data_IF_311950445033
#
_entry.id   IF_311950445033
#
_cell.length_a   1.000
_cell.length_b   1.000
_cell.length_c   1.000
_cell.angle_alpha   90.00
_cell.angle_beta   90.00
_cell.angle_gamma   90.00
#
_symmetry.space_group_name_H-M   'P 1'
#
loop_
_entity.id
_entity.type
_entity.pdbx_description
1 polymer ?
#
# COMPACT_ATOMS: atom_id res chain seq x y z
N UNK A 1 -9.64 -7.25 13.48
CA UNK A 1 -9.54 -8.47 13.84
C UNK A 1 -8.40 -8.60 12.57
N UNK A 2 -7.52 -9.08 13.92
CA UNK A 2 -5.89 -9.22 12.98
C UNK A 2 -5.58 -11.40 12.50
N UNK A 3 -6.45 -11.53 13.82
CA UNK A 3 -6.42 -13.38 13.48
C UNK A 3 -7.84 -13.44 13.04
N UNK A 4 -8.62 -14.95 12.69
CA UNK A 4 -9.60 -16.00 13.16
C UNK A 4 -9.37 -16.71 13.72
N UNK A 5 -9.44 -16.92 15.18
CA UNK A 5 -9.16 -18.39 16.13
C UNK A 5 -10.42 -18.67 16.20
N UNK A 6 -10.47 -20.29 15.68
CA UNK A 6 -11.74 -21.44 15.81
C UNK A 6 -10.94 -22.44 16.70
N UNK A 7 -11.49 -23.28 17.11
CA UNK A 7 -11.49 -24.69 18.05
C UNK A 7 -11.91 -26.11 17.06
N UNK A 8 -11.12 -26.85 16.80
CA UNK A 8 -11.78 -28.06 16.13
C UNK A 8 -11.06 -29.03 16.67
N UNK A 9 -11.67 -30.14 17.35
CA UNK A 9 -11.52 -31.35 17.84
C UNK A 9 -10.67 -31.27 18.51
N UNK A 10 -10.81 -30.26 19.69
CA UNK A 10 -10.36 -29.62 20.78
C UNK A 10 -8.98 -28.89 20.83
N UNK A 11 -8.81 -28.83 19.37
CA UNK A 11 -7.20 -27.94 18.88
C UNK A 11 -7.62 -26.44 18.61
N UNK A 12 -6.90 -25.54 18.78
CA UNK A 12 -7.02 -24.57 18.43
C UNK A 12 -5.95 -24.30 17.42
N UNK A 13 -6.71 -23.46 16.29
CA UNK A 13 -6.30 -22.98 14.80
C UNK A 13 -6.70 -21.58 15.32
N UNK A 14 -5.56 -20.83 14.12
CA UNK A 14 -5.55 -19.27 14.30
C UNK A 14 -5.38 -18.91 12.36
N UNK A 15 -6.14 -18.50 11.84
CA UNK A 15 -5.82 -17.89 10.34
C UNK A 15 -5.09 -16.47 10.68
N UNK A 16 -4.12 -16.18 9.91
CA UNK A 16 -4.06 -14.84 9.85
C UNK A 16 -5.27 -13.59 8.73
N UNK A 17 -5.82 -12.58 9.64
CA UNK A 17 -6.74 -12.13 8.95
C UNK A 17 -6.40 -10.25 8.28
N UNK A 18 -4.73 -10.50 7.88
CA UNK A 18 -4.16 -9.02 7.60
C UNK A 18 -3.18 -9.34 7.11
N UNK A 19 -2.76 -8.45 6.29
CA UNK A 19 -1.04 -8.47 5.26
C UNK A 19 -0.17 -8.94 6.09
N UNK A 20 0.24 -7.94 7.18
CA UNK A 20 0.86 -7.95 8.44
C UNK A 20 1.41 -9.73 9.10
N UNK A 21 0.03 -10.24 8.53
CA UNK A 21 0.39 -11.65 9.33
C UNK A 21 0.65 -12.52 8.60
N UNK A 22 1.15 -11.98 7.03
CA UNK A 22 1.75 -13.26 5.89
C UNK A 22 2.77 -13.49 5.97
N UNK A 23 3.38 -14.57 5.76
CA UNK A 23 4.60 -14.95 5.33
C UNK A 23 4.63 -14.88 3.66
N UNK A 24 6.34 -14.48 2.91
CA UNK A 24 6.44 -14.15 1.97
C UNK A 24 5.59 -15.40 0.81
N UNK A 25 5.78 -16.71 1.46
CA UNK A 25 5.33 -17.95 0.95
C UNK A 25 3.43 -17.50 0.46
N UNK A 26 2.83 -17.46 1.85
CA UNK A 26 1.25 -16.73 1.92
C UNK A 26 1.00 -15.95 0.67
N UNK A 27 1.99 -14.47 0.44
CA UNK A 27 1.20 -13.27 0.30
C UNK A 27 1.80 -14.05 -1.31
N UNK A 28 2.84 -14.55 -1.79
CA UNK A 28 3.11 -14.77 -3.55
C UNK A 28 1.79 -15.58 -3.69
N UNK A 29 1.23 -16.52 -2.91
CA UNK A 29 0.58 -17.43 -3.78
C UNK A 29 -1.14 -16.52 -3.78
N UNK A 30 -1.17 -15.65 -2.69
CA UNK A 30 -2.29 -15.16 -2.67
C UNK A 30 -2.41 -13.90 -3.66
N UNK A 31 -1.51 -13.30 -3.80
CA UNK A 31 -0.76 -12.58 -5.03
C UNK A 31 -1.43 -13.11 -6.53
N UNK A 32 -1.43 -14.30 -6.85
CA UNK A 32 -1.64 -15.23 -7.67
C UNK A 32 -2.98 -15.26 -8.03
N UNK A 33 -3.67 -14.98 -6.90
CA UNK A 33 -5.41 -15.61 -6.71
C UNK A 33 -6.24 -14.19 -6.88
N UNK A 34 -5.57 -13.30 -6.61
CA UNK A 34 -5.88 -11.99 -6.65
C UNK A 34 -5.98 -11.57 -8.32
N UNK A 35 -4.41 -11.90 -8.93
CA UNK A 35 -4.60 -12.05 -10.24
C UNK A 35 -5.61 -12.78 -11.51
N UNK A 36 -6.07 -14.20 -10.60
CA UNK A 36 -6.74 -14.84 -11.54
C UNK A 36 -8.09 -14.00 -10.96
N UNK A 37 -8.33 -13.25 -10.11
CA UNK A 37 -9.83 -12.30 -9.44
C UNK A 37 -9.90 -11.17 -10.38
N UNK A 38 -8.66 -11.03 -10.65
CA UNK A 38 -8.43 -9.42 -11.48
C UNK A 38 -8.86 -9.59 -13.17
N UNK A 39 -8.45 -10.96 -13.66
CA UNK A 39 -8.79 -11.43 -14.72
C UNK A 39 -10.14 -12.19 -15.17
N UNK A 40 -11.10 -11.63 -13.98
CA UNK A 40 -12.28 -12.66 -13.73
C UNK A 40 -12.59 -14.15 -13.54
N UNK A 41 -11.56 -14.84 -13.79
CA UNK A 41 -11.24 -16.30 -13.74
C UNK A 41 -11.74 -17.03 -12.26
N UNK A 42 -11.55 -16.08 -10.93
CA UNK A 42 -12.41 -16.68 -9.81
C UNK A 42 -12.95 -15.71 -9.22
N UNK A 43 -14.29 -15.88 -8.32
CA UNK A 43 -14.47 -15.13 -7.22
C UNK A 43 -13.91 -14.49 -6.00
N UNK A 44 -14.52 -13.97 -5.47
CA UNK A 44 -14.15 -12.90 -3.97
C UNK A 44 -13.83 -13.99 -3.27
N UNK A 45 -14.93 -14.77 -3.18
CA UNK A 45 -15.09 -15.86 -2.11
C UNK A 45 -14.13 -17.18 -2.33
N UNK A 46 -14.17 -17.23 -3.66
CA UNK A 46 -12.80 -18.04 -3.91
C UNK A 46 -11.29 -17.74 -3.64
N UNK A 47 -10.90 -16.54 -3.99
CA UNK A 47 -9.90 -16.15 -2.91
C UNK A 47 -9.80 -16.45 -1.65
N UNK A 48 -11.11 -16.17 -1.12
CA UNK A 48 -10.94 -16.23 0.41
C UNK A 48 -10.77 -17.97 0.39
N UNK A 49 -11.50 -18.25 0.40
CA UNK A 49 -11.51 -20.11 0.21
C UNK A 49 -9.62 -20.60 0.14
N UNK A 50 -9.28 -20.58 -1.18
CA UNK A 50 -7.96 -20.39 -1.72
C UNK A 50 -7.15 -20.41 -0.32
N UNK A 51 -7.24 -18.83 -0.19
CA UNK A 51 -6.16 -18.53 1.23
C UNK A 51 -6.51 -19.58 2.23
N UNK A 52 -7.81 -19.71 2.78
CA UNK A 52 -7.56 -20.34 4.42
C UNK A 52 -7.96 -22.01 3.75
N UNK A 53 -7.67 -22.78 2.93
CA UNK A 53 -7.21 -23.81 2.52
C UNK A 53 -5.71 -23.72 2.44
N UNK A 54 -5.26 -22.52 2.20
CA UNK A 54 -3.32 -22.80 1.98
C UNK A 54 -2.99 -22.54 3.60
N UNK A 55 -3.39 -21.70 4.48
CA UNK A 55 -3.04 -21.40 5.89
C UNK A 55 -2.52 -22.69 6.03
N UNK A 56 -3.97 -23.14 6.22
CA UNK A 56 -4.46 -24.46 7.05
C UNK A 56 -3.83 -25.83 6.28
N UNK A 57 -3.05 -25.67 5.26
CA UNK A 57 -2.82 -26.74 4.66
C UNK A 57 -3.81 -27.89 4.04
N UNK A 58 -4.88 -27.16 3.63
CA UNK A 58 -6.16 -27.77 3.43
C UNK A 58 -6.16 -28.01 1.86
N UNK A 59 -5.87 -29.39 1.62
CA UNK A 59 -6.25 -29.36 0.09
C UNK A 59 -7.72 -29.37 -0.83
N UNK A 60 -8.33 -28.30 -1.10
CA UNK A 60 -9.53 -28.69 -1.41
C UNK A 60 -10.23 -29.66 -2.71
N UNK A 61 -9.30 -30.08 -3.03
CA UNK A 61 -9.92 -31.42 -4.31
C UNK A 61 -10.11 -32.53 -3.18
N UNK A 62 -9.81 -33.02 -1.88
CA UNK A 62 -9.81 -34.02 -1.15
C UNK A 62 -10.89 -33.43 -0.33
N UNK A 63 -11.42 -32.58 -0.30
CA UNK A 63 -12.78 -31.85 0.40
C UNK A 63 -14.33 -32.67 -0.42
N UNK A 64 -14.68 -33.32 -0.06
CA UNK A 64 -15.69 -34.22 -0.96
C UNK A 64 -17.55 -33.99 -0.38
N UNK A 65 -17.49 -33.53 0.71
CA UNK A 65 -18.51 -33.63 1.13
C UNK A 65 -19.36 -32.12 1.25
N UNK A 66 -20.38 -31.88 1.89
CA UNK A 66 -21.07 -30.51 1.61
C UNK A 66 -20.77 -30.01 3.17
N UNK A 67 -21.03 -30.80 4.23
CA UNK A 67 -20.63 -30.22 5.66
C UNK A 67 -18.72 -29.60 5.59
N UNK A 68 -17.96 -30.38 4.77
CA UNK A 68 -16.50 -30.06 4.66
C UNK A 68 -16.82 -28.85 3.96
N UNK A 69 -17.18 -28.49 3.19
CA UNK A 69 -17.62 -27.31 1.68
C UNK A 69 -18.00 -26.03 2.75
N UNK A 70 -19.39 -26.84 3.68
CA UNK A 70 -19.66 -25.08 4.15
C UNK A 70 -18.91 -24.63 5.12
N UNK A 71 -18.16 -25.18 5.96
CA UNK A 71 -17.19 -24.89 6.80
C UNK A 71 -15.96 -24.39 6.77
N UNK A 72 -15.71 -24.56 5.50
CA UNK A 72 -14.81 -23.94 4.68
C UNK A 72 -15.06 -22.46 3.92
N UNK A 73 -16.24 -22.15 3.72
CA UNK A 73 -16.93 -21.10 3.14
C UNK A 73 -16.89 -20.19 4.24
N UNK A 74 -17.79 -21.06 5.74
CA UNK A 74 -17.95 -20.15 6.54
C UNK A 74 -16.37 -19.66 7.22
N UNK A 75 -15.69 -19.94 7.32
CA UNK A 75 -14.13 -19.40 7.42
C UNK A 75 -13.74 -18.58 6.34
N UNK A 76 -13.62 -18.92 5.36
CA UNK A 76 -13.32 -17.90 4.15
C UNK A 76 -14.08 -16.76 4.33
N UNK A 77 -15.86 -16.70 4.25
CA UNK A 77 -16.60 -15.40 5.12
C UNK A 77 -15.94 -14.76 5.95
N UNK A 78 -15.23 -15.08 7.23
CA UNK A 78 -15.01 -14.41 8.43
C UNK A 78 -13.31 -14.01 8.02
N UNK A 79 -12.81 -13.92 6.37
CA UNK A 79 -11.64 -13.36 6.02
C UNK A 79 -12.46 -12.13 5.50
N UNK A 80 -11.48 -10.74 6.26
CA UNK A 80 -12.02 -9.71 5.73
C UNK A 80 -11.02 -8.42 5.16
N UNK A 81 -9.60 -9.13 4.78
CA UNK A 81 -9.12 -9.05 3.67
C UNK A 81 -8.68 -9.96 3.04
N UNK A 82 -8.06 -9.90 1.42
CA UNK A 82 -7.33 -8.86 0.82
C UNK A 82 -8.35 -7.43 0.45
N UNK A 83 -10.13 -7.66 0.99
CA UNK A 83 -10.38 -6.47 -0.37
C UNK A 83 -11.12 -5.85 0.61
N UNK A 84 -11.47 -4.82 0.04
CA UNK A 84 -12.07 -3.66 0.49
C UNK A 84 -13.50 -3.61 0.03
N UNK A 85 -14.40 -3.00 0.13
CA UNK A 85 -15.79 -2.96 -0.80
C UNK A 85 -16.15 -1.40 -0.92
N UNK A 86 -16.07 -1.34 -2.38
CA UNK A 86 -16.39 0.44 -2.42
C UNK A 86 -17.61 0.21 -3.17
N UNK A 87 -18.13 1.30 -2.61
CA UNK A 87 -20.03 1.69 -2.75
C UNK A 87 -19.64 2.73 -3.77
N UNK A 88 -20.56 2.93 -5.10
CA UNK A 88 -21.01 4.17 -5.90
C UNK A 88 -20.42 5.19 -5.35
N UNK A 89 -20.82 6.43 -6.34
CA UNK A 89 -20.29 7.82 -6.02
C UNK A 89 -19.06 8.04 -4.65
N UNK A 90 -17.91 7.46 -5.17
CA UNK A 90 -17.09 7.56 -4.01
C UNK A 90 -17.38 7.11 -2.15
N UNK A 91 -17.97 5.96 -2.00
CA UNK A 91 -18.30 5.66 -0.73
C UNK A 91 -19.31 6.91 -0.36
N UNK A 92 -20.23 7.66 -1.14
CA UNK A 92 -21.10 8.84 -0.58
C UNK A 92 -21.89 8.38 0.55
N UNK A 93 -22.62 6.65 0.36
CA UNK A 93 -23.53 6.43 1.34
C UNK A 93 -22.62 5.94 2.69
N UNK A 94 -21.45 6.47 2.92
CA UNK A 94 -21.00 5.80 4.10
C UNK A 94 -20.60 7.40 4.84
N UNK A 95 -20.06 8.42 4.08
CA UNK A 95 -19.46 9.81 4.32
C UNK A 95 -20.09 10.34 5.74
N UNK A 96 -21.35 9.92 6.37
CA UNK A 96 -21.60 10.79 7.59
C UNK A 96 -22.12 9.68 8.81
N UNK A 97 -20.68 7.72 8.62
CA UNK A 97 -21.26 7.37 9.22
C UNK A 97 -19.77 7.65 10.59
N UNK A 98 -19.77 7.41 11.28
CA UNK A 98 -18.18 7.20 12.58
C UNK A 98 -17.80 6.13 11.53
N UNK A 99 -16.31 6.24 12.21
CA UNK A 99 -15.50 5.41 12.03
C UNK A 99 -15.20 4.06 11.91
N UNK A 100 -15.95 4.06 12.91
CA UNK A 100 -16.35 2.38 13.50
C UNK A 100 -17.23 1.53 12.32
N UNK A 101 -18.31 2.20 12.61
CA UNK A 101 -19.19 1.46 11.22
C UNK A 101 -18.68 1.55 9.84
N UNK A 102 -17.99 2.72 9.46
CA UNK A 102 -17.64 3.07 8.10
C UNK A 102 -16.54 1.79 7.89
N UNK A 103 -15.23 1.59 8.80
CA UNK A 103 -14.69 0.37 8.52
C UNK A 103 -15.70 -0.97 8.37
N UNK A 104 -16.05 -0.96 9.12
CA UNK A 104 -16.97 -2.39 8.95
C UNK A 104 -17.28 -2.49 7.81
N UNK A 105 -18.38 -1.44 7.22
CA UNK A 105 -18.88 -1.29 5.65
C UNK A 105 -18.31 -1.68 4.66
N UNK A 106 -16.35 -1.36 4.91
CA UNK A 106 -15.62 -1.20 4.16
C UNK A 106 -15.22 -2.90 3.71
N UNK A 107 -15.34 -3.77 4.98
CA UNK A 107 -14.56 -4.86 5.11
C UNK A 107 -15.37 -6.07 4.46
N UNK A 108 -16.82 -5.89 5.50
CA UNK A 108 -17.96 -6.77 5.69
C UNK A 108 -19.20 -6.78 4.65
N UNK A 109 -19.25 -7.49 4.27
CA UNK A 109 -20.52 -7.45 2.83
C UNK A 109 -21.61 -7.22 3.51
N UNK A 110 -22.97 -6.41 3.13
CA UNK A 110 -23.73 -5.47 3.38
C UNK A 110 -24.91 -6.90 4.02
N UNK A 111 -25.02 -8.24 4.17
CA UNK A 111 -25.50 -9.11 3.93
C UNK A 111 -25.54 -9.69 5.25
N UNK A 112 -24.17 -9.58 5.58
CA UNK A 112 -23.45 -9.81 6.66
C UNK A 112 -23.49 -8.84 7.82
N UNK A 113 -23.43 -7.80 8.13
CA UNK A 113 -24.13 -6.21 8.83
C UNK A 113 -24.95 -6.84 9.36
N UNK A 114 -25.17 -7.59 10.35
CA UNK A 114 -26.58 -7.28 11.65
C UNK A 114 -26.10 -6.46 12.84
N UNK A 115 -27.44 -5.91 12.78
CA UNK A 115 -27.54 -4.30 13.78
C UNK A 115 -26.79 -3.51 13.18
N UNK A 116 -26.27 -3.26 11.90
CA UNK A 116 -25.79 -2.16 11.27
C UNK A 116 -27.12 -1.36 10.35
N UNK A 117 -28.08 -0.45 10.73
CA UNK A 117 -29.00 0.29 10.39
C UNK A 117 -28.96 0.38 8.44
N UNK A 118 -27.93 0.56 8.03
CA UNK A 118 -27.58 1.22 6.48
C UNK A 118 -27.34 -0.30 6.00
N UNK A 119 -26.96 -1.19 6.70
CA UNK A 119 -26.66 -2.59 6.15
C UNK A 119 -27.73 -2.82 4.75
N UNK A 120 -28.88 -2.81 4.58
CA UNK A 120 -30.09 -2.44 3.70
C UNK A 120 -30.26 -2.29 2.68
N UNK A 121 -29.58 -1.06 3.17
CA UNK A 121 -29.70 0.03 1.69
C UNK A 121 -28.57 -0.51 0.65
N UNK A 122 -27.15 -0.74 2.15
CA UNK A 122 -25.80 -0.97 1.00
C UNK A 122 -26.11 -1.96 -0.07
N UNK A 123 -26.67 -3.20 0.59
CA UNK A 123 -27.07 -4.71 -0.31
C UNK A 123 -27.66 -4.47 -1.73
N UNK A 124 -28.29 -3.11 -1.53
CA UNK A 124 -28.82 -3.29 -2.93
C UNK A 124 -27.72 -1.88 -3.72
N UNK A 125 -27.11 -1.30 -3.36
CA UNK A 125 -26.10 -0.68 -4.38
C UNK A 125 -25.21 -1.49 -4.87
N UNK A 126 -24.61 -1.44 -5.97
CA UNK A 126 -23.91 -2.33 -7.12
C UNK A 126 -22.23 -1.73 -6.86
N UNK A 127 -22.12 -2.56 -5.49
CA UNK A 127 -20.74 -2.31 -4.91
C UNK A 127 -20.07 -3.40 -5.27
N UNK A 128 -18.80 -2.78 -5.87
CA UNK A 128 -17.58 -3.95 -5.75
C UNK A 128 -16.63 -4.17 -5.05
N UNK A 129 -15.56 -5.17 -5.37
CA UNK A 129 -14.96 -5.07 -4.37
C UNK A 129 -13.22 -5.07 -4.79
N UNK A 130 -12.48 -4.22 -4.42
CA UNK A 130 -11.17 -3.56 -4.63
C UNK A 130 -9.69 -4.26 -3.45
N UNK A 131 -8.92 -4.17 -4.27
CA UNK A 131 -7.75 -4.97 -3.45
C UNK A 131 -7.27 -3.98 -2.30
N UNK A 132 -7.28 -4.24 -1.18
CA UNK A 132 -6.93 -3.42 -0.05
C UNK A 132 -5.18 -3.45 -0.35
N UNK A 133 -4.70 -2.50 -1.03
CA UNK A 133 -3.32 -2.14 -1.17
C UNK A 133 -2.84 -1.04 0.11
N UNK A 134 -2.76 -1.36 1.14
CA UNK A 134 -2.32 -0.21 2.19
C UNK A 134 -1.57 -1.19 3.68
N UNK A 135 -0.21 -1.55 3.35
CA UNK A 135 -0.07 -1.94 4.70
C UNK A 135 1.69 -1.69 4.63
N UNK A 136 2.34 -2.19 5.77
CA UNK A 136 3.66 -1.56 6.00
C UNK A 136 4.07 -2.85 6.58
N UNK A 137 4.78 -3.77 5.94
CA UNK A 137 5.29 -4.67 5.75
C UNK A 137 6.02 -5.14 4.18
N UNK A 138 7.54 -5.45 4.21
CA UNK A 138 7.98 -5.96 3.10
C UNK A 138 7.71 -7.85 3.34
N UNK A 139 6.68 -8.31 2.27
CA UNK A 139 6.56 -9.50 2.02
C UNK A 139 6.87 -10.34 0.90
N UNK A 140 7.93 -9.64 0.48
CA UNK A 140 9.40 -10.22 -0.45
C UNK A 140 10.13 -9.38 -0.52
N UNK A 141 11.13 -10.47 1.16
CA UNK A 141 12.22 -9.84 1.29
C UNK A 141 13.45 -9.99 0.26
N UNK A 142 13.10 -10.94 -0.29
CA UNK A 142 14.61 -11.48 -0.86
C UNK A 142 13.96 -12.23 -2.51
N UNK A 143 14.91 -12.01 -3.59
CA UNK A 143 14.81 -12.46 -5.45
C UNK A 143 16.04 -13.43 -5.50
N UNK A 144 15.32 -14.63 -5.78
CA UNK A 144 16.42 -15.50 -5.94
C UNK A 144 16.55 -15.69 -7.55
N UNK A 145 17.85 -15.36 -8.31
CA UNK A 145 17.90 -15.29 -9.73
C UNK A 145 19.31 -16.15 -9.89
N UNK A 146 19.01 -17.16 -10.73
CA UNK A 146 20.55 -18.29 -10.71
C UNK A 146 20.99 -18.52 -9.43
N UNK A 147 22.41 -18.39 -9.14
CA UNK A 147 22.91 -18.52 -7.92
C UNK A 147 22.94 -17.40 -6.99
N UNK A 148 22.12 -16.30 -7.48
CA UNK A 148 22.45 -14.66 -6.78
C UNK A 148 20.82 -14.82 -5.82
N UNK A 149 21.19 -14.21 -4.70
CA UNK A 149 20.25 -13.60 -3.74
C UNK A 149 20.26 -12.15 -3.45
N UNK A 150 19.16 -11.36 -4.31
CA UNK A 150 19.22 -9.96 -4.56
C UNK A 150 18.04 -9.61 -2.84
N UNK A 151 18.55 -8.78 -2.07
CA UNK A 151 17.75 -7.98 -0.65
C UNK A 151 17.26 -7.52 -0.89
N UNK A 152 15.80 -6.96 -0.56
CA UNK A 152 14.86 -6.01 -0.81
C UNK A 152 15.24 -4.58 0.11
N UNK A 153 14.63 -3.65 -0.26
CA UNK A 153 14.85 -2.71 1.31
C UNK A 153 13.65 -3.64 2.10
N UNK A 154 14.23 -2.67 3.80
CA UNK A 154 13.69 -2.81 4.83
C UNK A 154 12.86 -2.17 4.96
N UNK A 155 11.68 -2.59 6.19
CA UNK A 155 10.92 -1.98 6.71
C UNK A 155 10.76 -2.33 7.97
N UNK A 156 11.01 -1.55 9.45
CA UNK A 156 10.82 -1.80 10.68
C UNK A 156 9.53 -0.57 11.00
N UNK A 157 8.56 -1.31 11.98
CA UNK A 157 7.73 -0.23 12.74
C UNK A 157 7.86 -0.74 14.10
N UNK A 158 8.84 -1.62 14.77
CA UNK A 158 9.23 -1.73 16.52
C UNK A 158 9.39 -0.31 17.03
N UNK A 159 8.66 -0.52 18.39
CA UNK A 159 8.50 0.72 19.29
C UNK A 159 7.64 1.74 18.41
N UNK A 160 7.01 1.46 17.95
CA UNK A 160 6.12 2.70 17.11
C UNK A 160 6.71 3.77 16.18
N UNK A 161 7.91 3.23 15.88
CA UNK A 161 8.73 3.99 14.90
C UNK A 161 9.32 3.42 13.78
N UNK A 162 8.25 4.64 12.43
CA UNK A 162 8.65 3.64 11.30
C UNK A 162 10.00 3.74 11.14
N UNK A 163 11.30 3.33 10.23
CA UNK A 163 12.00 3.17 9.61
C UNK A 163 12.15 2.53 8.01
N UNK A 164 12.64 3.21 7.36
CA UNK A 164 13.04 2.26 6.28
C UNK A 164 14.46 2.22 5.35
N UNK A 165 14.79 1.56 4.86
CA UNK A 165 16.62 1.59 4.79
C UNK A 165 16.35 2.31 3.17
N UNK A 166 15.43 2.53 2.23
CA UNK A 166 15.20 3.40 1.22
C UNK A 166 16.37 4.27 1.24
N UNK A 167 17.12 5.17 0.30
CA UNK A 167 17.66 6.28 -0.05
C UNK A 167 15.99 6.92 -0.68
N UNK A 168 16.53 8.12 -0.60
CA UNK A 168 15.48 9.72 -1.40
C UNK A 168 15.66 9.03 -3.17
N UNK A 169 16.66 8.88 -3.51
CA UNK A 169 16.67 8.79 -5.13
C UNK A 169 15.83 7.66 -5.50
N UNK A 170 16.34 6.28 -4.63
CA UNK A 170 16.11 5.00 -4.78
C UNK A 170 13.79 5.31 -4.92
N UNK A 171 13.75 5.98 -3.68
CA UNK A 171 11.92 6.06 -3.24
C UNK A 171 11.78 6.81 -4.66
N UNK A 172 12.10 8.30 -5.11
CA UNK A 172 11.85 8.82 -6.58
C UNK A 172 11.45 7.98 -7.59
N UNK A 173 13.06 7.27 -7.92
CA UNK A 173 12.72 6.61 -9.01
C UNK A 173 11.91 5.43 -9.12
N UNK A 174 12.09 4.27 -7.88
CA UNK A 174 10.73 3.84 -7.80
C UNK A 174 9.71 4.03 -7.78
N UNK A 175 9.49 4.98 -6.96
CA UNK A 175 8.07 5.88 -7.19
C UNK A 175 7.06 6.60 -8.73
N UNK A 176 8.30 6.41 -9.26
CA UNK A 176 7.76 7.12 -10.48
C UNK A 176 8.16 6.19 -11.55
N UNK A 177 7.46 4.10 -11.24
CA UNK A 177 7.47 3.73 -12.31
C UNK A 177 6.24 2.84 -11.44
N UNK A 178 5.15 3.50 -10.58
CA UNK A 178 4.69 2.95 -10.21
C UNK A 178 3.28 3.29 -11.33
N UNK A 179 2.45 2.13 -11.63
CA UNK A 179 1.61 2.12 -12.59
C UNK A 179 2.22 2.02 -13.86
N UNK A 180 3.24 2.37 -14.07
CA UNK A 180 3.93 2.07 -15.21
C UNK A 180 3.71 0.48 -16.25
N UNK A 181 3.87 0.64 -17.52
CA UNK A 181 3.68 -0.69 -18.18
C UNK A 181 4.29 -1.71 -17.74
N UNK A 182 3.53 -3.28 -17.72
CA UNK A 182 4.62 -4.29 -17.36
C UNK A 182 5.99 -4.60 -17.64
N UNK A 183 6.19 -4.03 -19.13
CA UNK A 183 7.93 -4.09 -19.37
C UNK A 183 8.54 -2.99 -18.83
N UNK A 184 8.31 -2.34 -17.62
CA UNK A 184 9.20 -1.89 -16.62
C UNK A 184 9.50 -2.11 -15.55
N UNK A 185 8.35 -3.44 -15.26
CA UNK A 185 8.07 -4.01 -14.13
C UNK A 185 9.73 -4.67 -13.18
N UNK A 186 10.90 -4.92 -14.51
CA UNK A 186 12.00 -5.80 -13.96
C UNK A 186 13.04 -4.22 -13.11
N UNK A 187 13.03 -2.86 -14.17
CA UNK A 187 13.79 -1.74 -13.67
C UNK A 187 13.09 -1.45 -12.36
N UNK A 188 11.11 -1.25 -11.95
CA UNK A 188 11.03 -1.14 -10.99
C UNK A 188 11.70 -2.52 -9.58
N UNK A 189 11.74 -4.02 -10.28
CA UNK A 189 12.57 -4.82 -9.46
C UNK A 189 13.94 -4.14 -8.76
N UNK A 190 15.14 -3.33 -9.68
CA UNK A 190 16.17 -3.52 -9.94
C UNK A 190 16.41 -2.13 -8.80
N UNK A 191 15.61 -1.14 -8.91
CA UNK A 191 15.73 -0.25 -7.86
C UNK A 191 15.34 -0.35 -6.69
N UNK A 192 14.52 -1.39 -6.23
CA UNK A 192 14.10 -1.49 -4.87
C UNK A 192 14.98 -2.65 -4.63
N UNK A 193 15.76 -3.59 -5.37
CA UNK A 193 16.79 -5.00 -4.56
C UNK A 193 17.92 -4.33 -5.02
N UNK A 194 18.30 -3.23 -5.21
CA UNK A 194 19.63 -2.46 -5.70
C UNK A 194 20.96 -2.86 -4.26
N UNK A 195 22.10 -4.11 -4.39
CA UNK A 195 22.61 -4.79 -3.47
C UNK A 195 23.83 -3.79 -2.84
N UNK A 196 24.06 -2.69 -3.88
CA UNK A 196 25.45 -1.76 -3.18
C UNK A 196 24.55 -0.52 -2.98
N UNK A 197 25.43 0.70 -2.29
CA UNK A 197 25.00 2.15 -2.97
C UNK A 197 24.04 2.35 -4.35
N UNK A 198 22.87 3.32 -4.14
CA UNK A 198 22.40 3.35 -5.26
C UNK A 198 23.11 4.05 -6.05
N UNK A 199 22.67 3.61 -7.35
CA UNK A 199 22.48 4.37 -8.85
C UNK A 199 22.03 4.28 -9.62
N UNK A 200 21.38 4.98 -10.10
CA UNK A 200 19.57 4.78 -11.41
C UNK A 200 20.93 4.07 -12.46
N UNK A 201 21.88 4.16 -12.67
CA UNK A 201 22.64 4.03 -14.02
C UNK A 201 22.98 2.19 -13.49
N UNK A 202 23.15 2.04 -12.23
CA UNK A 202 23.64 0.78 -12.21
C UNK A 202 22.25 -0.27 -11.83
N UNK A 203 21.00 0.40 -11.41
CA UNK A 203 19.97 0.08 -11.63
C UNK A 203 19.25 -0.51 -12.83
N UNK A 204 19.53 0.45 -13.67
CA UNK A 204 19.51 -0.17 -15.71
C UNK A 204 20.34 -1.27 -15.85
N UNK A 205 21.05 -0.83 -15.26
CA UNK A 205 21.77 -2.90 -15.85
C UNK A 205 21.62 -3.99 -15.09
N UNK A 206 21.42 -3.88 -13.37
CA UNK A 206 20.53 -4.55 -13.37
C UNK A 206 19.34 -5.17 -13.56
N UNK A 207 18.50 -4.09 -14.22
CA UNK A 207 17.42 -4.68 -15.26
C UNK A 207 17.43 -5.46 -15.83
N UNK A 208 18.66 -5.12 -16.45
CA UNK A 208 18.46 -6.08 -17.81
C UNK A 208 18.55 -7.41 -16.96
N UNK A 209 18.76 -7.79 -16.01
CA UNK A 209 19.48 -9.40 -15.51
C UNK A 209 17.57 -9.82 -15.01
N UNK A 210 16.93 -8.52 -14.33
CA UNK A 210 16.19 -8.89 -14.07
C UNK A 210 14.71 -9.47 -14.97
N UNK A 211 15.01 -9.23 -16.13
CA UNK A 211 14.04 -9.30 -17.38
C UNK A 211 13.74 -10.55 -17.04
N UNK A 212 14.51 -11.49 -16.89
CA UNK A 212 14.74 -13.08 -16.83
C UNK A 212 13.75 -13.56 -15.58
N UNK A 213 13.14 -12.48 -14.80
CA UNK A 213 12.52 -12.90 -13.66
C UNK A 213 11.21 -13.45 -14.03
N UNK A 214 9.92 -14.01 -13.57
CA UNK A 214 8.79 -14.26 -14.21
C UNK A 214 8.24 -13.05 -13.36
N UNK A 215 6.64 -12.78 -14.41
CA UNK A 215 5.81 -11.57 -13.83
C UNK A 215 5.25 -12.04 -12.83
N UNK A 216 4.94 -13.59 -12.48
CA UNK A 216 4.47 -13.61 -11.38
C UNK A 216 5.19 -13.54 -9.88
N UNK A 217 6.16 -12.97 -10.12
CA UNK A 217 7.67 -12.63 -9.26
C UNK A 217 7.36 -11.15 -9.04
N UNK A 218 7.36 -10.51 -10.19
CA UNK A 218 7.63 -9.08 -10.77
C UNK A 218 6.04 -8.46 -10.34
N UNK A 219 5.08 -8.70 -10.66
CA UNK A 219 3.89 -8.58 -10.12
C UNK A 219 3.68 -8.19 -8.61
N UNK A 220 3.83 -9.04 -7.42
CA UNK A 220 4.24 -8.56 -6.52
C UNK A 220 5.09 -7.93 -5.62
N UNK A 221 6.06 -7.90 -6.37
CA UNK A 221 6.75 -6.62 -5.79
C UNK A 221 6.30 -5.05 -6.00
N UNK A 222 5.88 -4.90 -7.17
CA UNK A 222 5.39 -3.50 -7.61
C UNK A 222 3.91 -3.47 -6.50
N UNK A 223 3.20 -4.34 -6.25
CA UNK A 223 2.77 -4.12 -5.33
C UNK A 223 2.47 -3.84 -3.89
N UNK A 224 3.68 -5.00 -3.10
CA UNK A 224 3.92 -4.70 -2.23
C UNK A 224 4.63 -2.80 -2.06
N UNK A 225 5.44 -2.65 -2.85
CA UNK A 225 6.10 -1.21 -2.64
C UNK A 225 4.60 -0.05 -2.94
N UNK A 226 4.20 -0.51 -3.99
CA UNK A 226 2.50 0.77 -4.09
C UNK A 226 2.00 0.53 -2.66
N UNK A 227 1.73 -0.66 -1.86
CA UNK A 227 1.09 -0.70 -0.58
C UNK A 227 1.58 -0.05 0.60
N UNK A 228 2.91 -0.09 0.47
CA UNK A 228 3.92 0.72 1.63
C UNK A 228 3.66 2.55 1.08
N UNK A 229 3.62 2.34 -0.11
CA UNK A 229 3.50 4.19 -0.57
C UNK A 229 2.29 4.72 -0.18
N UNK A 230 1.30 3.65 -0.52
CA UNK A 230 -0.15 3.83 0.11
C UNK A 230 -0.06 4.03 1.47
N UNK A 231 0.55 2.74 2.21
CA UNK A 231 0.57 3.25 3.74
C UNK A 231 1.04 4.57 4.23
N UNK A 232 2.45 5.09 3.57
CA UNK A 232 3.22 6.42 3.79
C UNK A 232 2.32 7.39 3.84
N UNK A 233 2.00 7.53 2.87
CA UNK A 233 0.65 8.79 2.41
C UNK A 233 -0.62 8.96 2.93
N UNK A 234 -1.23 7.83 3.36
CA UNK A 234 -2.48 8.15 4.03
C UNK A 234 -2.31 7.17 5.75
N UNK A 235 -1.55 6.55 6.44
CA UNK A 235 -1.59 6.23 7.81
C UNK A 235 -0.41 6.97 8.61
N UNK A 236 0.40 7.82 7.53
CA UNK A 236 1.44 8.37 8.54
C UNK A 236 1.51 10.03 8.40
N UNK A 237 2.19 10.92 9.10
CA UNK A 237 2.27 12.01 9.32
C UNK A 237 2.61 12.66 7.69
N UNK A 238 3.30 11.88 7.27
CA UNK A 238 3.51 11.99 5.43
C UNK A 238 2.44 12.31 4.40
N UNK A 239 0.97 12.06 4.84
CA UNK A 239 -0.26 12.65 4.41
C UNK A 239 -0.35 13.81 4.04
N UNK A 240 0.01 14.97 4.96
CA UNK A 240 -0.12 16.21 4.23
C UNK A 240 0.82 16.64 2.77
N UNK A 241 1.82 15.47 2.41
CA UNK A 241 2.68 15.60 1.02
C UNK A 241 1.43 15.14 -0.16
N UNK A 242 0.54 14.99 0.05
CA UNK A 242 -0.50 14.77 -0.78
C UNK A 242 -1.86 15.40 -0.91
N UNK A 243 -1.80 15.84 0.36
CA UNK A 243 -3.25 17.19 0.31
C UNK A 243 -3.28 18.25 -0.21
N UNK A 244 -2.17 18.26 -1.52
CA UNK A 244 -2.21 19.44 -1.97
C UNK A 244 -3.31 18.79 -3.41
N UNK A 245 -3.84 20.34 -3.40
CA UNK A 245 -5.17 20.07 -4.77
C UNK A 245 -4.28 19.82 -6.09
N UNK A 246 -4.60 19.39 -6.68
CA UNK A 246 -3.86 18.74 -8.04
C UNK A 246 -4.55 19.85 -9.34
N UNK A 247 -3.44 20.21 -9.55
CA UNK A 247 -3.96 21.03 -11.47
C UNK A 247 -3.18 20.38 -12.41
N UNK A 248 -3.54 20.06 -13.31
CA UNK A 248 -3.23 19.68 -14.81
C UNK A 248 -1.73 19.47 -14.48
N UNK A 249 -1.41 17.85 -14.42
CA UNK A 249 0.22 17.35 -14.93
C UNK A 249 0.18 17.89 -16.36
N UNK A 250 1.55 18.68 -16.30
CA UNK A 250 2.32 19.59 -17.19
C UNK A 250 3.29 18.64 -17.79
N UNK A 251 3.61 17.73 -18.82
CA UNK A 251 4.60 16.91 -18.93
C UNK A 251 6.13 17.37 -18.79
N UNK A 252 6.20 18.54 -18.11
CA UNK A 252 7.71 18.75 -18.13
C UNK A 252 7.83 18.85 -16.36
N UNK A 253 6.96 18.77 -15.53
CA UNK A 253 7.06 18.54 -13.92
C UNK A 253 7.85 17.40 -13.89
N UNK A 254 9.22 17.63 -13.18
CA UNK A 254 10.04 16.79 -12.68
C UNK A 254 9.75 16.55 -11.02
N UNK A 255 8.11 17.35 -10.77
CA UNK A 255 8.32 17.83 -9.13
C UNK A 255 9.86 16.86 -8.27
N UNK A 256 9.55 15.69 -8.14
CA UNK A 256 10.03 14.98 -7.07
C UNK A 256 11.43 14.81 -6.85
N UNK A 257 12.27 15.51 -8.13
CA UNK A 257 13.64 15.18 -8.50
C UNK A 257 14.20 16.54 -8.34
N UNK A 258 13.06 17.59 -8.68
CA UNK A 258 13.33 18.92 -8.48
C UNK A 258 13.23 19.49 -7.00
N UNK A 259 12.78 18.68 -6.32
CA UNK A 259 12.54 18.70 -4.83
C UNK A 259 14.04 18.07 -4.41
N UNK A 260 14.86 17.52 -5.00
CA UNK A 260 16.22 16.94 -4.31
C UNK A 260 17.35 17.94 -4.57
N UNK A 261 17.21 18.57 -5.93
CA UNK A 261 17.75 19.89 -5.97
C UNK A 261 17.79 21.32 -5.27
N UNK A 262 16.40 21.73 -5.16
CA UNK A 262 15.87 22.30 -3.83
C UNK A 262 16.12 22.21 -2.49
N UNK A 263 16.30 21.24 -2.16
CA UNK A 263 16.75 20.84 -0.84
C UNK A 263 18.46 21.03 -0.78
N UNK A 264 19.00 20.93 -1.83
CA UNK A 264 20.47 21.23 -2.09
C UNK A 264 21.03 22.78 -1.79
N UNK A 265 20.10 23.33 -3.17
CA UNK A 265 20.52 24.96 -2.70
C UNK A 265 19.56 25.33 -1.40
N UNK A 266 18.94 24.98 -0.69
CA UNK A 266 18.35 25.18 0.96
C UNK A 266 19.90 24.86 1.63
N UNK A 267 20.58 24.54 1.39
CA UNK A 267 22.10 24.20 2.23
C UNK A 267 21.25 22.75 3.07
N UNK A 268 20.83 21.62 2.94
CA UNK A 268 20.90 20.44 3.20
C UNK A 268 21.64 19.62 3.52
N UNK A 269 22.79 20.02 2.13
CA UNK A 269 23.91 18.54 1.73
C UNK A 269 24.01 19.22 0.39
N UNK A 270 25.66 18.85 -0.68
CA UNK A 270 25.29 18.36 -1.68
C UNK A 270 24.42 17.26 -2.37
N UNK A 271 24.34 17.78 -3.65
CA UNK A 271 23.37 16.83 -4.26
C UNK A 271 23.57 15.00 -3.83
N UNK A 272 24.75 14.42 -4.43
CA UNK A 272 24.97 13.06 -3.60
C UNK A 272 24.42 12.78 -2.31
N UNK A 273 24.67 14.16 -1.38
CA UNK A 273 24.44 13.73 -0.09
C UNK A 273 22.86 13.17 0.37
N UNK A 274 21.91 13.92 -0.78
CA UNK A 274 20.44 14.44 -0.50
C UNK A 274 20.18 13.21 -1.36
N UNK A 275 20.60 12.85 -2.59
CA UNK A 275 20.01 11.61 -2.99
C UNK A 275 20.35 10.29 -2.52
N UNK A 276 20.91 9.93 -1.50
CA UNK A 276 21.45 9.45 -0.83
C UNK A 276 21.17 9.67 0.84
N UNK A 277 20.41 10.35 1.03
CA UNK A 277 19.48 10.69 2.23
C UNK A 277 18.65 9.72 2.41
N UNK A 278 18.11 9.35 3.95
CA UNK A 278 17.12 8.15 4.29
C UNK A 278 15.80 8.57 3.58
N UNK A 279 15.72 7.89 2.90
CA UNK A 279 13.95 8.63 2.57
C UNK A 279 12.77 9.02 3.72
N UNK A 280 12.95 8.81 5.34
CA UNK A 280 12.04 9.14 5.95
C UNK A 280 12.81 10.13 6.20
N UNK A 281 13.84 10.74 6.40
CA UNK A 281 14.53 11.75 6.74
C UNK A 281 14.20 13.26 5.46
N UNK A 282 14.34 12.28 4.26
CA UNK A 282 14.01 13.13 3.43
C UNK A 282 12.53 13.56 3.38
N UNK A 283 11.35 12.64 3.49
CA UNK A 283 9.88 13.40 3.98
C UNK A 283 9.97 14.12 4.86
N UNK A 284 10.55 13.86 6.25
CA UNK A 284 10.52 14.85 7.25
C UNK A 284 10.57 15.80 6.96
N UNK A 285 12.29 16.20 6.28
CA UNK A 285 12.23 17.74 5.49
C UNK A 285 11.31 18.17 4.69
N UNK A 286 10.52 17.53 3.83
CA UNK A 286 9.89 17.91 3.11
C UNK A 286 8.39 18.76 3.64
N UNK A 287 8.23 17.94 4.69
CA UNK A 287 7.32 17.56 5.63
C UNK A 287 6.94 18.98 6.12
N UNK A 288 8.55 19.36 6.98
CA UNK A 288 8.29 20.68 7.74
C UNK A 288 8.76 21.75 7.05
N UNK A 289 9.52 21.92 5.76
CA UNK A 289 9.42 23.05 4.98
C UNK A 289 7.77 23.29 4.25
N UNK A 290 6.82 22.34 4.20
CA UNK A 290 5.16 22.97 3.70
C UNK A 290 4.73 22.90 5.18
N UNK A 291 4.68 22.98 6.51
CA UNK A 291 4.77 23.47 7.29
C UNK A 291 5.31 24.97 8.22
N UNK A 292 6.52 25.34 7.90
CA UNK A 292 6.99 26.48 8.27
C UNK A 292 6.89 27.47 7.07
N UNK A 293 6.90 27.07 5.62
CA UNK A 293 5.72 28.40 4.87
C UNK A 293 4.44 28.78 5.08
N UNK A 294 3.43 28.19 5.84
CA UNK A 294 2.45 28.16 5.91
C UNK A 294 2.15 28.95 6.92
N UNK A 295 3.62 28.91 8.15
CA UNK A 295 4.29 29.58 9.32
C UNK A 295 4.18 30.82 9.13
N UNK A 296 5.12 30.63 8.30
CA UNK A 296 5.54 31.89 7.80
C UNK A 296 4.61 33.54 7.11
N UNK A 297 4.03 32.48 6.18
CA UNK A 297 2.74 33.58 5.25
C UNK A 297 1.78 34.44 6.55
N UNK A 298 1.50 33.38 7.39
CA UNK A 298 0.44 33.40 8.55
C UNK A 298 1.16 34.72 9.21
N UNK A 299 2.41 34.61 10.32
CA UNK A 299 3.17 35.57 10.37
C UNK A 299 3.52 36.79 9.47
N UNK A 300 3.53 36.91 7.90
CA UNK A 300 3.28 37.89 7.62
C UNK A 300 1.47 38.83 7.51
N UNK A 301 1.10 37.78 8.01
CA UNK A 301 -0.37 38.71 7.71
C UNK A 301 -1.36 38.00 7.01
N UNK A 302 -1.05 37.22 5.88
CA UNK A 302 -2.01 36.87 5.06
C UNK A 302 -3.14 36.17 5.62
N UNK A 303 -3.93 35.98 5.48
CA UNK A 303 -5.62 35.34 5.61
C UNK A 303 -5.51 34.16 4.86
N UNK A 304 -6.17 32.94 5.77
CA UNK A 304 -6.22 31.76 5.44
C UNK A 304 -6.40 31.24 4.09
N UNK A 305 -7.60 32.31 3.65
CA UNK A 305 -7.71 31.95 1.96
C UNK A 305 -6.60 32.22 1.11
N UNK A 306 -5.92 33.31 1.22
CA UNK A 306 -5.03 33.41 0.28
C UNK A 306 -3.59 32.77 0.73
N UNK A 307 -3.40 32.06 1.73
CA UNK A 307 -1.95 31.33 2.25
C UNK A 307 -2.39 29.88 1.74
N UNK A 308 -4.15 29.12 1.98
CA UNK A 308 -4.63 28.28 0.77
C UNK A 308 -4.32 28.13 -0.76
N UNK A 309 -4.34 29.52 -1.49
CA UNK A 309 -3.95 30.14 -2.28
C UNK A 309 -2.59 29.88 -2.78
N UNK A 310 -1.49 30.29 -1.62
CA UNK A 310 -0.42 30.07 -2.65
C UNK A 310 -0.10 28.77 -1.86
N UNK A 311 0.15 28.03 -0.85
CA UNK A 311 0.26 26.98 -0.56
C UNK A 311 -0.09 25.21 -1.12
N UNK A 312 -1.51 25.81 -1.69
CA UNK A 312 -2.61 24.93 -2.56
C UNK A 312 -3.02 24.21 -1.34
N UNK A 313 -3.44 24.16 -0.14
CA UNK A 313 -3.35 23.59 0.79
C UNK A 313 -4.88 23.49 1.59
N UNK A 314 -5.83 22.48 1.78
CA UNK A 314 -7.11 22.80 1.93
C UNK A 314 -6.87 23.91 3.33
N UNK A 315 -8.44 24.08 3.49
CA UNK A 315 -8.02 25.15 4.85
C UNK A 315 -8.43 24.51 6.12
N UNK A 316 -8.98 23.42 5.91
CA UNK A 316 -9.06 22.71 7.42
C UNK A 316 -7.40 22.19 7.58
N UNK A 317 -6.29 21.79 6.96
CA UNK A 317 -5.16 21.44 7.04
C UNK A 317 -4.13 22.46 7.07
N UNK A 318 -4.56 23.73 7.09
CA UNK A 318 -3.76 25.36 7.41
C UNK A 318 -4.56 25.62 8.66
N UNK A 319 -5.69 25.18 9.22
CA UNK A 319 -6.35 25.31 10.52
C UNK A 319 -5.17 24.00 11.61
N UNK A 320 -4.85 22.96 11.25
CA UNK A 320 -4.06 22.00 11.55
C UNK A 320 -2.84 22.54 12.12
N UNK A 321 -2.38 23.29 11.08
CA UNK A 321 -0.97 23.35 11.29
C UNK A 321 -0.90 25.06 11.93
N UNK A 322 -1.20 25.70 11.97
CA UNK A 322 -1.42 26.84 13.14
C UNK A 322 -2.14 26.99 14.45
#
# INVERSE_FOLDING_TARGET
MLTIDFIAKGMQYSIPNSWDGLTPYHFQALMRDIQRFADGKISVGMVRVNYVCRIMGWNLQKIRNTDGWANVAWLAEQVTFPFTIVYPDNDAALQELDSETYRLCKKIPPHRLHGITISRYLDRLDYKYAVDSCFCKQLVPAIHLEDETFFAYNIETMFNRLTCSLTALQFIEARGLLGCPKEQLPLLAAILYYPDRYSSAGAHKLAQKFTGLPMDELIPIAFNFQAFINYLFTKTEFKLLTELEETKVSAISTGALESLYNLSSDGFGDIETIEHMNVIQYLTILRKKIIDTVRSLHAAKMDKADIARETRLPIHIINEIL
#
